data_IF_364405007591
#
_entry.id   IF_364405007591
#
_cell.length_a   1.000
_cell.length_b   1.000
_cell.length_c   1.000
_cell.angle_alpha   90.00
_cell.angle_beta   90.00
_cell.angle_gamma   90.00
#
_symmetry.space_group_name_H-M   'P 1'
#
loop_
_entity.id
_entity.type
_entity.pdbx_description
1 polymer ?
#
# COMPACT_ATOMS: atom_id res chain seq x y z
N UNK A 1 5.05 26.69 -8.39
CA UNK A 1 5.33 25.82 -8.19
C UNK A 1 3.81 25.31 -8.41
N UNK A 2 4.08 24.05 -8.46
CA UNK A 2 2.63 23.59 -9.10
C UNK A 2 2.30 22.62 -8.27
N UNK A 3 0.99 21.76 -7.60
CA UNK A 3 0.74 21.13 -7.21
C UNK A 3 -0.03 19.93 -8.00
N UNK A 4 0.33 18.65 -7.45
CA UNK A 4 -0.77 17.99 -8.75
C UNK A 4 -0.94 16.93 -7.55
N UNK A 5 -2.57 16.35 -7.48
CA UNK A 5 -2.97 14.83 -6.45
C UNK A 5 -3.36 14.36 -7.29
N UNK A 6 -2.61 13.14 -6.97
CA UNK A 6 -3.74 12.05 -7.86
C UNK A 6 -4.15 10.67 -6.74
N UNK A 7 -5.70 10.43 -7.18
CA UNK A 7 -5.80 9.78 -6.31
C UNK A 7 -6.08 8.56 -6.46
N UNK A 8 -6.37 7.41 -5.73
CA UNK A 8 -6.31 5.72 -6.03
C UNK A 8 -6.80 5.46 -7.32
N UNK A 9 -7.57 5.90 -7.59
CA UNK A 9 -8.18 5.62 -8.98
C UNK A 9 -7.08 5.87 -10.31
N UNK A 10 -6.73 7.14 -9.85
CA UNK A 10 -5.52 7.20 -10.88
C UNK A 10 -4.21 6.39 -11.02
N UNK A 11 -3.68 5.37 -9.94
CA UNK A 11 -2.58 4.58 -10.01
C UNK A 11 -3.40 3.38 -9.35
N UNK A 12 -4.08 2.99 -9.84
CA UNK A 12 -4.60 1.72 -9.58
C UNK A 12 -4.23 0.34 -10.80
N UNK A 13 -3.55 0.95 -11.25
CA UNK A 13 -2.34 -0.52 -11.98
C UNK A 13 -1.36 0.77 -12.54
N UNK A 14 -0.45 -0.44 -13.19
CA UNK A 14 0.36 0.07 -14.25
C UNK A 14 0.33 0.75 -14.88
N UNK A 15 -0.88 1.01 -15.70
CA UNK A 15 -1.42 1.93 -16.61
C UNK A 15 -1.38 3.25 -16.14
N UNK A 16 -2.12 3.40 -15.28
CA UNK A 16 -2.24 4.42 -14.47
C UNK A 16 -1.12 5.62 -13.89
N UNK A 17 -0.13 4.32 -13.60
CA UNK A 17 1.07 5.12 -13.35
C UNK A 17 2.05 5.56 -14.27
N UNK A 18 1.90 4.53 -15.39
CA UNK A 18 2.95 5.21 -16.60
C UNK A 18 1.67 7.05 -17.19
N UNK A 19 0.77 6.89 -16.96
CA UNK A 19 -0.16 7.60 -17.24
C UNK A 19 0.38 9.18 -16.38
N UNK A 20 0.44 8.92 -14.84
CA UNK A 20 0.98 10.03 -14.01
C UNK A 20 2.53 10.80 -14.48
N UNK A 21 3.35 8.93 -14.62
CA UNK A 21 4.70 9.64 -15.24
C UNK A 21 4.29 10.51 -16.11
N UNK A 22 3.91 10.49 -17.27
CA UNK A 22 3.67 11.24 -18.24
C UNK A 22 3.46 12.50 -18.17
N UNK A 23 2.23 12.41 -17.17
CA UNK A 23 1.90 14.23 -16.93
C UNK A 23 3.18 14.91 -16.05
N UNK A 24 3.86 14.09 -15.57
CA UNK A 24 4.61 14.93 -14.86
C UNK A 24 5.70 15.15 -15.38
N UNK A 25 6.55 14.55 -16.30
CA UNK A 25 7.85 14.17 -17.16
C UNK A 25 8.26 15.59 -17.16
N UNK A 26 7.82 16.46 -18.12
CA UNK A 26 7.96 18.02 -18.19
C UNK A 26 7.87 19.14 -17.49
N UNK A 27 7.54 18.52 -16.30
CA UNK A 27 6.96 19.45 -15.27
C UNK A 27 8.14 19.86 -14.26
N UNK A 28 8.98 21.17 -13.83
CA UNK A 28 10.16 21.45 -13.26
C UNK A 28 9.25 22.29 -11.86
N UNK A 29 9.82 21.68 -10.40
CA UNK A 29 9.67 22.71 -9.53
C UNK A 29 7.80 22.44 -8.90
N UNK A 30 7.49 20.96 -8.67
CA UNK A 30 6.36 20.32 -8.45
C UNK A 30 6.43 19.89 -7.24
N UNK A 31 5.57 19.76 -6.75
CA UNK A 31 4.98 19.04 -5.71
C UNK A 31 3.63 17.98 -5.88
N UNK A 32 3.87 16.75 -5.78
CA UNK A 32 3.09 16.05 -5.62
C UNK A 32 2.40 15.58 -4.65
N UNK A 33 1.24 14.98 -4.46
CA UNK A 33 0.62 14.46 -3.69
C UNK A 33 -0.12 13.15 -4.02
N UNK A 34 0.46 11.72 -3.73
CA UNK A 34 0.05 10.04 -4.62
C UNK A 34 -0.57 9.56 -3.37
N UNK A 35 -1.62 9.09 -3.62
CA UNK A 35 -2.62 8.87 -2.54
C UNK A 35 -2.60 6.77 -2.89
N UNK A 36 -2.85 6.06 -2.49
CA UNK A 36 -2.77 4.54 -2.14
C UNK A 36 -3.52 3.59 -3.61
N UNK A 37 -2.59 2.92 -3.98
CA UNK A 37 -2.92 2.42 -4.98
C UNK A 37 -4.18 1.90 -5.17
N UNK A 38 -5.60 2.78 -5.73
CA UNK A 38 -7.06 1.71 -5.99
C UNK A 38 -7.54 1.45 -4.53
N UNK A 39 -7.69 0.56 -4.32
CA UNK A 39 -8.22 0.37 -2.74
C UNK A 39 -7.58 -0.23 -1.69
N UNK A 40 -6.42 -0.17 -1.85
CA UNK A 40 -5.48 -0.37 -0.94
C UNK A 40 -5.74 -0.16 0.77
N UNK A 41 -6.67 1.02 0.69
CA UNK A 41 -7.02 1.53 2.19
C UNK A 41 -8.12 0.73 2.74
N UNK A 42 -8.62 0.02 1.50
CA UNK A 42 -9.92 -0.46 2.57
C UNK A 42 -9.05 -1.97 2.39
N UNK A 43 -8.55 -2.93 1.88
CA UNK A 43 -7.86 -3.71 1.86
C UNK A 43 -7.33 -3.86 3.52
N UNK A 44 -6.34 -2.62 3.71
CA UNK A 44 -5.63 -2.90 5.37
C UNK A 44 -7.02 -2.39 6.41
N UNK A 45 -8.11 -1.73 6.15
CA UNK A 45 -9.04 -1.75 7.06
C UNK A 45 -9.77 -3.35 7.27
N UNK A 46 -9.65 -4.28 5.74
CA UNK A 46 -10.37 -5.73 6.44
C UNK A 46 -9.17 -6.43 7.08
N UNK A 47 -7.64 -5.96 7.01
CA UNK A 47 -6.71 -6.28 8.33
C UNK A 47 -7.08 -6.22 9.59
N UNK A 48 -7.08 -4.66 9.60
CA UNK A 48 -7.44 -4.58 10.61
C UNK A 48 -8.91 -5.06 11.55
N UNK A 49 -9.69 -5.02 10.47
CA UNK A 49 -10.84 -5.62 11.42
C UNK A 49 -10.48 -7.65 11.93
N UNK A 50 -9.85 -7.77 10.77
CA UNK A 50 -9.87 -9.27 11.29
C UNK A 50 -8.75 -9.34 12.35
N UNK A 51 -7.54 -8.51 12.61
CA UNK A 51 -6.86 -8.66 13.88
C UNK A 51 -7.93 -8.50 14.87
N UNK A 52 -9.07 -7.27 14.92
CA UNK A 52 -9.84 -7.14 15.55
C UNK A 52 -10.71 -8.54 16.43
N UNK A 53 -10.99 -8.97 15.10
CA UNK A 53 -11.43 -10.65 15.79
C UNK A 53 -11.06 -11.55 15.84
N UNK A 54 -9.41 -11.51 15.99
CA UNK A 54 -8.68 -12.28 16.29
C UNK A 54 -8.70 -13.12 15.22
N UNK A 55 -8.88 -13.12 13.90
CA UNK A 55 -9.14 -13.93 12.50
C UNK A 55 -7.69 -13.81 12.06
N UNK A 56 -6.49 -14.54 12.41
CA UNK A 56 -5.37 -14.11 11.81
C UNK A 56 -5.19 -15.01 10.44
N UNK A 57 -6.25 -15.97 9.78
CA UNK A 57 -6.06 -16.42 8.78
C UNK A 57 -6.69 -15.81 7.87
N UNK A 58 -7.67 -14.74 8.46
CA UNK A 58 -8.21 -13.87 7.46
C UNK A 58 -7.86 -12.55 7.16
N UNK A 59 -6.61 -12.45 8.33
CA UNK A 59 -5.50 -11.32 8.62
C UNK A 59 -5.19 -11.58 6.87
N UNK A 60 -4.09 -12.87 7.40
CA UNK A 60 -2.97 -13.15 6.45
C UNK A 60 -3.76 -13.30 4.98
N UNK A 61 -4.65 -13.78 4.59
CA UNK A 61 -5.54 -13.70 3.58
C UNK A 61 -5.37 -12.76 2.26
N UNK A 62 -5.80 -11.42 3.57
CA UNK A 62 -6.17 -9.99 2.89
C UNK A 62 -4.71 -9.29 2.65
N UNK A 63 -3.76 -9.95 3.10
CA UNK A 63 -1.63 -9.30 2.96
C UNK A 63 -1.60 -9.67 1.96
N UNK A 64 -2.10 -11.26 1.78
CA UNK A 64 -1.24 -11.87 0.50
C UNK A 64 -1.99 -11.42 -0.83
N UNK A 65 -3.36 -11.26 -0.90
CA UNK A 65 -3.79 -10.92 -1.92
C UNK A 65 -3.73 -9.12 -2.10
N UNK A 66 -2.94 -8.35 -0.99
CA UNK A 66 -2.19 -7.21 -1.62
C UNK A 66 -0.78 -6.87 -1.88
N UNK A 67 -0.38 -7.84 -1.10
CA UNK A 67 1.50 -8.07 -1.84
C UNK A 67 1.01 -8.41 -3.30
N UNK A 68 0.24 -9.28 -3.69
CA UNK A 68 -0.39 -9.89 -5.06
C UNK A 68 -0.63 -9.08 -6.19
N UNK A 69 -1.65 -8.10 -5.70
CA UNK A 69 -1.70 -6.77 -6.45
C UNK A 69 -0.44 -5.85 -7.04
N UNK A 70 0.21 -5.62 -5.40
CA UNK A 70 1.40 -4.43 -5.93
C UNK A 70 2.38 -5.36 -6.53
N UNK A 71 2.72 -6.88 -6.63
CA UNK A 71 3.54 -7.30 -7.22
C UNK A 71 3.41 -7.15 -8.78
N UNK A 72 2.13 -7.47 -8.79
CA UNK A 72 1.40 -7.61 -10.33
C UNK A 72 1.43 -6.07 -11.13
N UNK A 73 1.25 -4.72 -10.49
CA UNK A 73 1.97 -3.58 -11.09
C UNK A 73 3.34 -3.39 -10.83
N UNK A 74 4.38 -3.73 -10.56
CA UNK A 74 5.33 -3.55 -10.07
C UNK A 74 6.21 -4.70 -11.64
N UNK A 75 5.88 -5.88 -11.70
CA UNK A 75 5.98 -6.81 -12.50
C UNK A 75 5.55 -6.09 -13.65
N UNK A 76 4.80 -5.70 -14.21
CA UNK A 76 3.99 -5.30 -15.67
C UNK A 76 4.63 -3.97 -15.41
N UNK A 77 5.24 -3.14 -14.32
CA UNK A 77 6.06 -1.66 -14.94
C UNK A 77 7.60 -2.05 -15.27
N UNK A 78 8.09 -3.27 -15.32
CA UNK A 78 8.98 -3.39 -15.21
C UNK A 78 9.11 -5.02 -16.14
N UNK A 79 8.32 -4.88 -17.03
CA UNK A 79 7.90 -5.71 -18.52
C UNK A 79 8.64 -7.24 -17.60
N UNK A 80 8.58 -8.10 -16.40
CA UNK A 80 9.14 -8.92 -15.51
C UNK A 80 8.97 -8.95 -14.46
N UNK A 81 9.50 -10.36 -13.85
CA UNK A 81 9.43 -10.25 -12.23
C UNK A 81 10.72 -9.41 -12.02
N UNK A 82 10.31 -8.88 -11.11
CA UNK A 82 11.02 -7.64 -10.00
C UNK A 82 10.56 -7.80 -8.54
N UNK A 83 11.14 -7.72 -7.94
CA UNK A 83 11.12 -7.47 -6.61
C UNK A 83 11.43 -5.83 -5.93
N UNK A 84 10.91 -5.46 -5.04
CA UNK A 84 11.70 -4.02 -4.63
C UNK A 84 11.55 -4.38 -3.20
N UNK A 85 12.83 -4.50 -2.40
CA UNK A 85 13.12 -5.19 -0.99
C UNK A 85 12.65 -4.32 -0.30
N UNK A 86 12.53 -2.54 -0.66
CA UNK A 86 11.39 -1.46 0.32
C UNK A 86 10.03 -2.06 0.76
N UNK A 87 9.26 -2.54 -0.54
CA UNK A 87 8.05 -2.90 -0.65
C UNK A 87 7.72 -4.57 0.14
N UNK A 88 8.46 -5.42 -0.19
CA UNK A 88 8.68 -6.81 0.54
C UNK A 88 9.01 -6.63 1.99
N UNK A 89 9.86 -5.59 2.25
CA UNK A 89 10.21 -5.64 3.89
C UNK A 89 9.13 -5.21 4.76
N UNK A 90 8.11 -4.03 3.77
CA UNK A 90 7.10 -3.82 4.70
C UNK A 90 5.90 -4.65 4.45
N UNK A 91 6.09 -5.56 3.69
CA UNK A 91 4.49 -6.34 3.67
C UNK A 91 4.71 -7.83 4.50
N UNK A 92 6.59 -7.96 4.95
CA UNK A 92 7.13 -8.55 6.02
C UNK A 92 6.73 -8.11 7.35
N UNK A 93 6.85 -7.08 7.62
CA UNK A 93 6.33 -6.00 8.65
C UNK A 93 4.97 -6.22 9.01
N UNK A 94 4.20 -5.73 7.80
CA UNK A 94 2.77 -5.83 8.09
C UNK A 94 2.06 -7.59 8.50
N UNK A 95 2.63 -8.52 8.02
CA UNK A 95 2.35 -9.74 8.50
C UNK A 95 2.95 -10.23 9.49
N UNK A 96 4.46 -9.68 10.04
CA UNK A 96 4.62 -9.84 11.29
C UNK A 96 3.42 -9.34 12.61
N UNK A 97 3.36 -7.81 12.52
CA UNK A 97 2.60 -7.01 13.19
C UNK A 97 0.99 -7.85 13.70
N UNK A 98 0.77 -7.97 12.32
CA UNK A 98 -1.05 -8.82 12.25
C UNK A 98 -0.75 -10.43 13.01
N UNK A 99 0.66 -10.83 12.88
CA UNK A 99 0.46 -12.15 13.33
C UNK A 99 0.24 -12.27 14.94
N UNK A 100 1.22 -11.18 15.04
CA UNK A 100 1.52 -11.32 16.71
C UNK A 100 0.79 -10.14 17.55
N UNK A 101 0.22 -9.36 16.89
CA UNK A 101 -0.75 -8.07 17.55
C UNK A 101 -1.92 -9.32 18.05
N UNK A 102 -1.82 -8.94 19.87
CA UNK A 102 -3.08 -9.27 20.48
C UNK A 102 -4.25 -7.69 20.48
N UNK A 103 -5.42 -7.78 19.57
CA UNK A 103 -6.11 -6.62 19.90
C UNK A 103 -6.21 -5.89 21.26
N UNK A 104 -6.23 -5.03 21.74
CA UNK A 104 -7.67 -4.48 22.52
C UNK A 104 -8.31 -2.66 22.35
N UNK A 105 -9.05 -2.47 22.65
CA UNK A 105 -10.00 -1.64 22.34
C UNK A 105 -8.83 -0.01 22.61
N UNK A 106 -8.43 -0.02 23.75
CA UNK A 106 -7.02 1.11 24.03
C UNK A 106 -6.18 1.20 23.00
N UNK A 107 -5.72 -0.20 22.15
CA UNK A 107 -4.40 -0.45 21.39
C UNK A 107 -4.56 0.27 20.04
N UNK A 108 -6.34 0.57 19.48
CA UNK A 108 -6.43 0.77 18.12
C UNK A 108 -6.28 1.87 17.37
N UNK A 109 -6.00 2.80 17.82
CA UNK A 109 -5.41 4.31 17.18
C UNK A 109 -3.72 4.08 17.05
N UNK A 110 -2.98 2.95 17.63
CA UNK A 110 -1.72 2.85 17.52
C UNK A 110 -1.63 1.50 16.57
N UNK A 111 -1.98 0.81 16.03
CA UNK A 111 -2.46 -0.13 15.36
C UNK A 111 -3.29 0.42 13.67
N UNK A 112 -3.68 1.40 14.16
CA UNK A 112 -4.27 2.35 12.75
C UNK A 112 -3.16 3.16 12.23
N UNK A 113 -2.26 3.60 13.18
CA UNK A 113 -1.31 4.57 12.74
C UNK A 113 -0.28 3.76 12.15
N UNK A 114 0.03 1.94 12.77
CA UNK A 114 1.15 1.15 11.94
C UNK A 114 0.84 0.88 10.69
N UNK A 115 -0.43 0.79 10.63
CA UNK A 115 -0.97 0.10 9.43
C UNK A 115 -0.77 1.42 8.01
N UNK A 116 -1.36 2.67 8.69
CA UNK A 116 -1.03 3.82 7.56
C UNK A 116 -0.04 4.06 7.60
N UNK A 117 0.96 4.05 8.02
CA UNK A 117 2.44 4.14 7.85
C UNK A 117 3.06 3.37 6.89
N UNK A 118 2.44 1.99 7.23
CA UNK A 118 3.31 0.96 6.04
C UNK A 118 2.63 0.73 4.90
N UNK A 119 1.05 1.29 4.95
CA UNK A 119 0.62 1.48 3.64
C UNK A 119 1.72 3.03 2.85
N UNK A 120 1.88 4.27 3.74
CA UNK A 120 2.60 5.48 2.76
C UNK A 120 4.02 5.04 2.15
N UNK A 121 4.88 4.20 3.24
CA UNK A 121 5.96 3.58 3.03
C UNK A 121 5.91 2.74 1.94
N UNK A 122 5.11 1.98 1.56
CA UNK A 122 4.80 1.62 0.27
C UNK A 122 5.10 2.01 -0.70
N UNK A 123 4.42 3.49 -0.90
CA UNK A 123 4.60 4.61 -1.93
C UNK A 123 5.70 5.32 -2.14
N UNK A 124 6.86 4.83 -1.36
CA UNK A 124 8.07 5.75 -1.06
C UNK A 124 8.99 5.26 -2.41
N UNK A 125 8.42 4.24 -3.06
CA UNK A 125 9.55 3.21 -3.73
C UNK A 125 9.09 3.56 -5.23
#
# INVERSE_FOLDING_TARGET
MKVYKFGGASVKNAEGVRNLRKIIDDEQNLFIIVSAMGKTTNALERVFGAVQKSDRAAAMAEITALREYHAAIIDDLWHGPRRLDAVEELFAELERVAAETVYRAEDAELWYDTVSYTHLRAHET
#
